data_IF_410958204589
#
_entry.id   IF_410958204589
#
_cell.length_a   1.000
_cell.length_b   1.000
_cell.length_c   1.000
_cell.angle_alpha   90.00
_cell.angle_beta   90.00
_cell.angle_gamma   90.00
#
_symmetry.space_group_name_H-M   'P 1'
#
loop_
_entity.id
_entity.type
_entity.pdbx_description
1 polymer ?
#
# COMPACT_ATOMS: atom_id res chain seq x y z
N UNK A 1 -5.81 -24.96 -11.76
CA UNK A 1 -5.15 -23.79 -11.37
C UNK A 1 -4.83 -23.97 -10.02
N UNK A 2 -3.65 -24.20 -9.96
CA UNK A 2 -2.35 -24.76 -8.54
C UNK A 2 -2.71 -23.49 -7.75
N UNK A 3 -3.09 -24.44 -6.40
CA UNK A 3 -3.15 -23.79 -5.15
C UNK A 3 -2.42 -22.53 -4.89
N UNK A 4 -1.08 -22.13 -5.39
CA UNK A 4 -0.21 -21.21 -5.67
C UNK A 4 -0.87 -19.99 -5.85
N UNK A 5 -1.44 -20.10 -7.34
CA UNK A 5 -2.23 -18.59 -7.38
C UNK A 5 -3.46 -18.33 -6.63
N UNK A 6 -3.97 -19.09 -5.85
CA UNK A 6 -4.97 -18.54 -4.85
C UNK A 6 -4.47 -17.64 -3.24
N UNK A 7 -3.52 -18.59 -3.30
CA UNK A 7 -2.65 -18.22 -1.91
C UNK A 7 -2.00 -16.46 -2.33
N UNK A 8 -1.66 -16.80 -3.15
CA UNK A 8 -1.13 -15.11 -3.71
C UNK A 8 -2.02 -14.36 -3.68
N UNK A 9 -3.16 -14.11 -4.38
CA UNK A 9 -4.36 -13.59 -4.38
C UNK A 9 -4.72 -13.44 -2.64
N UNK A 10 -4.90 -14.20 -2.28
CA UNK A 10 -5.39 -14.22 -0.96
C UNK A 10 -4.76 -13.54 0.39
N UNK A 11 -3.23 -13.38 -0.35
CA UNK A 11 -2.27 -12.21 0.48
C UNK A 11 -2.80 -11.04 -0.48
N UNK A 12 -2.70 -10.65 -1.35
CA UNK A 12 -3.06 -9.55 -1.53
C UNK A 12 -4.24 -8.46 -1.58
N UNK A 13 -5.66 -9.80 -1.28
CA UNK A 13 -6.40 -9.28 -0.43
C UNK A 13 -6.31 -8.53 0.56
N UNK A 14 -5.86 -9.57 1.57
CA UNK A 14 -5.46 -9.20 2.92
C UNK A 14 -4.50 -7.99 3.54
N UNK A 15 -3.24 -8.16 2.64
CA UNK A 15 -2.76 -6.94 2.70
C UNK A 15 -3.45 -5.29 2.46
N UNK A 16 -3.92 -5.60 1.18
CA UNK A 16 -4.56 -4.41 0.46
C UNK A 16 -5.98 -3.94 1.74
N UNK A 17 -6.60 -4.77 2.21
CA UNK A 17 -7.50 -4.89 3.44
C UNK A 17 -6.74 -4.17 4.66
N UNK A 18 -5.55 -4.67 4.96
CA UNK A 18 -5.05 -4.14 6.43
C UNK A 18 -4.15 -2.81 5.77
N UNK A 19 -3.71 -2.39 4.67
CA UNK A 19 -3.45 -0.97 4.38
C UNK A 19 -4.45 -0.31 3.98
N UNK A 20 -5.41 -0.85 3.48
CA UNK A 20 -6.47 0.43 3.53
C UNK A 20 -7.52 0.73 4.68
N UNK A 21 -7.38 0.00 5.95
CA UNK A 21 -7.95 0.58 7.10
C UNK A 21 -6.70 1.37 7.77
N UNK A 22 -5.59 1.01 8.01
CA UNK A 22 -4.00 1.82 7.86
C UNK A 22 -4.81 3.53 7.63
N UNK A 23 -4.99 3.48 6.36
CA UNK A 23 -5.01 4.75 5.66
C UNK A 23 -6.57 5.50 6.00
N UNK A 24 -7.63 4.53 5.94
CA UNK A 24 -8.83 4.50 6.45
C UNK A 24 -8.79 6.01 7.63
N UNK A 25 -8.41 5.10 8.50
CA UNK A 25 -7.92 5.75 10.16
C UNK A 25 -7.29 6.95 10.15
N UNK A 26 -6.05 6.78 9.32
CA UNK A 26 -5.05 7.74 9.56
C UNK A 26 -6.09 9.16 8.92
N UNK A 27 -7.10 8.77 7.74
CA UNK A 27 -7.89 9.52 7.39
C UNK A 27 -8.63 10.64 8.52
N UNK A 28 -9.61 9.93 8.61
CA UNK A 28 -10.25 9.80 9.77
C UNK A 28 -9.50 10.66 10.88
N UNK A 29 -8.61 10.24 11.11
CA UNK A 29 -7.95 10.99 12.26
C UNK A 29 -7.64 12.27 11.98
N UNK A 30 -6.78 12.75 10.85
CA UNK A 30 -6.45 13.43 10.00
C UNK A 30 -7.87 14.86 10.14
N UNK A 31 -9.47 14.51 9.84
CA UNK A 31 -10.16 15.35 9.73
C UNK A 31 -10.67 15.49 11.23
N UNK A 32 -10.41 14.56 12.22
CA UNK A 32 -10.54 15.09 13.37
C UNK A 32 -9.84 15.38 14.24
N UNK A 33 -8.87 16.04 13.71
CA UNK A 33 -7.53 16.73 14.26
C UNK A 33 -7.25 16.01 15.79
N UNK A 34 -7.35 14.47 15.84
CA UNK A 34 -7.17 13.72 16.72
C UNK A 34 -5.72 13.63 16.90
N UNK A 35 -5.26 13.68 18.23
CA UNK A 35 -3.84 13.46 18.66
C UNK A 35 -3.42 11.78 18.19
N UNK A 36 -2.76 11.35 17.20
CA UNK A 36 -2.41 10.02 17.10
C UNK A 36 -1.36 9.34 18.29
N UNK A 37 -2.29 8.10 18.62
CA UNK A 37 -1.44 7.58 19.75
C UNK A 37 0.04 7.11 19.29
N UNK A 38 0.60 7.50 19.16
CA UNK A 38 2.32 7.22 18.20
C UNK A 38 2.86 6.63 19.55
N UNK A 39 2.62 4.99 19.59
CA UNK A 39 3.58 4.22 21.03
C UNK A 39 4.57 3.99 20.57
N UNK A 40 5.01 3.98 19.53
CA UNK A 40 6.78 3.43 19.09
C UNK A 40 7.17 4.59 18.54
N UNK A 41 6.86 5.29 18.14
CA UNK A 41 7.84 6.54 17.46
C UNK A 41 7.34 7.85 17.46
N UNK A 42 8.56 8.92 18.09
CA UNK A 42 8.00 10.37 18.73
C UNK A 42 7.88 10.73 17.13
N UNK A 43 6.61 11.98 16.79
CA UNK A 43 6.58 13.23 15.92
C UNK A 43 5.24 12.71 14.75
N UNK A 44 4.48 11.78 14.94
CA UNK A 44 3.54 11.13 14.05
C UNK A 44 2.33 12.34 13.67
N UNK A 45 2.35 13.43 14.68
CA UNK A 45 1.98 14.39 14.43
C UNK A 45 2.02 15.38 13.78
N UNK A 46 3.50 15.59 14.02
CA UNK A 46 4.36 16.70 12.97
C UNK A 46 4.04 16.57 11.57
N UNK A 47 4.12 15.21 11.29
CA UNK A 47 4.26 14.54 9.91
C UNK A 47 2.45 14.62 9.61
N UNK A 48 1.42 14.27 10.08
CA UNK A 48 0.48 14.71 9.72
C UNK A 48 -0.29 16.24 9.54
N UNK A 49 0.50 17.12 10.31
CA UNK A 49 0.07 18.80 10.38
C UNK A 49 0.91 19.06 9.57
N UNK A 50 1.81 18.18 8.99
CA UNK A 50 3.03 18.84 8.16
C UNK A 50 2.44 18.84 6.52
N UNK A 51 3.17 20.38 5.78
CA UNK A 51 2.14 20.81 4.68
C UNK A 51 2.54 19.86 3.37
N UNK A 52 3.38 18.44 4.13
CA UNK A 52 4.14 17.55 3.17
C UNK A 52 2.55 15.95 3.58
N UNK A 53 2.04 16.27 4.08
CA UNK A 53 0.88 15.60 4.49
C UNK A 53 -0.30 15.74 3.10
N UNK A 54 -0.53 16.84 2.49
CA UNK A 54 -1.59 17.46 1.73
C UNK A 54 -0.75 17.51 0.34
N UNK A 55 -1.05 16.96 -0.27
CA UNK A 55 -0.58 17.24 -1.72
C UNK A 55 -1.98 18.16 -2.79
N UNK A 56 -1.03 19.07 -2.86
CA UNK A 56 -2.55 19.40 -4.05
C UNK A 56 -4.26 19.43 -2.77
N UNK A 57 -3.68 20.28 -1.57
CA UNK A 57 -4.81 19.86 -0.89
C UNK A 57 -5.72 18.88 -0.69
N UNK A 58 -5.56 17.54 -1.10
CA UNK A 58 -5.53 15.84 -0.68
C UNK A 58 -4.60 15.71 -0.25
N UNK A 59 -5.09 14.78 1.39
CA UNK A 59 -4.44 14.14 2.46
C UNK A 59 -3.69 13.14 1.33
N UNK A 60 -2.75 12.89 1.86
CA UNK A 60 -1.49 11.32 1.03
C UNK A 60 -2.33 10.10 1.56
N UNK A 61 -2.87 10.00 3.03
CA UNK A 61 -3.77 9.14 3.52
C UNK A 61 -4.61 8.55 2.45
N UNK A 62 -5.45 9.48 1.64
CA UNK A 62 -6.66 9.76 1.22
C UNK A 62 -6.20 8.82 -0.03
N UNK A 63 -5.12 9.47 -0.85
CA UNK A 63 -4.44 8.69 -1.88
C UNK A 63 -4.16 7.16 -1.79
N UNK A 64 -3.56 7.07 -0.31
CA UNK A 64 -3.08 5.89 0.29
C UNK A 64 -4.19 4.73 0.19
N UNK A 65 -5.56 5.07 0.60
CA UNK A 65 -6.47 4.24 0.71
C UNK A 65 -7.00 4.30 -0.38
N UNK A 66 -7.30 5.29 -1.52
CA UNK A 66 -7.69 5.06 -2.63
C UNK A 66 -7.11 3.94 -3.47
N UNK A 67 -5.37 4.15 -3.40
CA UNK A 67 -4.76 2.59 -3.47
C UNK A 67 -5.00 1.42 -3.54
N UNK A 68 -5.05 1.30 -2.26
CA UNK A 68 -5.43 0.27 -1.68
C UNK A 68 -6.91 -0.42 -1.96
N UNK A 69 -7.41 -0.15 -1.92
CA UNK A 69 -9.46 0.15 -2.92
C UNK A 69 -9.02 -0.28 -4.32
N UNK A 70 -8.50 0.17 -5.13
CA UNK A 70 -8.14 -0.01 -6.26
C UNK A 70 -7.29 -1.34 -6.30
N UNK A 71 -6.91 -1.83 -5.74
CA UNK A 71 -5.84 -3.30 -6.07
C UNK A 71 -7.39 -4.38 -5.19
N UNK A 72 -7.67 -3.59 -4.44
CA UNK A 72 -8.58 -4.97 -3.90
C UNK A 72 -10.20 -5.30 -4.84
N UNK A 73 -10.26 -3.72 -5.10
CA UNK A 73 -10.53 -4.31 -6.86
C UNK A 73 -10.58 -5.04 -8.02
N UNK A 74 -9.45 -4.55 -8.31
CA UNK A 74 -8.85 -5.49 -9.45
C UNK A 74 -8.38 -6.85 -9.08
N UNK A 75 -8.23 -7.22 -7.71
CA UNK A 75 -8.13 -8.52 -6.98
C UNK A 75 -9.37 -9.42 -7.17
N UNK A 76 -10.26 -8.68 -6.53
CA UNK A 76 -11.79 -9.58 -7.04
C UNK A 76 -11.81 -9.59 -8.50
N UNK A 77 -11.96 -8.15 -9.22
CA UNK A 77 -12.23 -8.46 -10.76
C UNK A 77 -11.47 -10.01 -11.56
N UNK A 78 -10.28 -10.26 -10.65
CA UNK A 78 -9.47 -11.26 -11.41
C UNK A 78 -9.96 -12.45 -11.19
N UNK A 79 -10.37 -13.03 -9.25
CA UNK A 79 -11.00 -13.75 -9.36
C UNK A 79 -12.38 -14.18 -10.21
N UNK A 80 -13.35 -13.24 -10.86
CA UNK A 80 -14.45 -13.22 -11.76
C UNK A 80 -13.93 -13.96 -13.03
N UNK A 81 -13.28 -12.45 -13.53
CA UNK A 81 -13.25 -12.69 -14.90
C UNK A 81 -12.19 -13.69 -15.40
N UNK A 82 -10.77 -13.98 -14.34
CA UNK A 82 -9.48 -14.83 -14.19
C UNK A 82 -9.11 -14.18 -15.89
N UNK A 83 -9.06 -12.73 -16.16
CA UNK A 83 -8.19 -12.74 -17.40
C UNK A 83 -6.73 -12.54 -17.28
N UNK A 84 -6.16 -12.50 -17.82
CA UNK A 84 -4.30 -12.84 -17.59
C UNK A 84 -4.14 -11.20 -17.75
N UNK A 85 -4.70 -10.69 -18.34
CA UNK A 85 -4.74 -8.99 -18.66
C UNK A 85 -4.88 -7.99 -17.20
N UNK A 86 -5.76 -8.16 -16.90
CA UNK A 86 -6.02 -7.67 -15.13
C UNK A 86 -4.76 -8.67 -14.31
N UNK A 87 -4.53 -9.40 -14.43
CA UNK A 87 -3.62 -9.68 -13.47
C UNK A 87 -2.14 -9.23 -13.65
N UNK A 88 -2.02 -8.90 -14.69
CA UNK A 88 -0.78 -8.23 -15.40
C UNK A 88 -0.67 -6.74 -14.47
N UNK A 89 -2.05 -5.93 -14.60
CA UNK A 89 -2.37 -4.36 -13.92
C UNK A 89 -2.16 -4.74 -12.93
N UNK A 90 -2.57 -5.42 -11.73
CA UNK A 90 -2.38 -6.42 -10.16
C UNK A 90 -1.10 -6.31 -9.60
N UNK A 91 -0.03 -7.03 -11.00
CA UNK A 91 1.24 -6.89 -10.63
C UNK A 91 1.82 -5.48 -10.68
N UNK A 92 1.42 -4.67 -11.80
CA UNK A 92 2.17 -3.44 -12.02
C UNK A 92 1.81 -2.45 -10.86
N UNK A 93 0.28 -2.06 -10.19
CA UNK A 93 -0.10 -1.70 -9.36
C UNK A 93 1.56 -1.52 -8.37
N UNK A 94 1.85 -2.61 -7.85
CA UNK A 94 2.63 -2.42 -6.19
C UNK A 94 4.03 -1.48 -7.00
N UNK A 95 4.33 -1.46 -8.03
CA UNK A 95 5.25 -0.90 -8.34
C UNK A 95 5.25 0.76 -8.15
N UNK A 96 4.18 1.40 -8.67
CA UNK A 96 3.89 2.81 -8.26
C UNK A 96 3.42 2.58 -6.50
N UNK A 97 3.17 2.14 -6.05
CA UNK A 97 2.95 2.19 -4.87
C UNK A 97 4.35 1.76 -3.47
N UNK A 98 5.37 1.57 -4.20
CA UNK A 98 6.49 0.83 -3.45
C UNK A 98 7.34 2.74 -4.33
N UNK A 99 7.18 3.08 -5.45
CA UNK A 99 7.71 4.37 -5.48
C UNK A 99 7.60 5.29 -5.02
N UNK A 100 5.88 5.62 -4.35
CA UNK A 100 5.61 6.61 -3.68
C UNK A 100 5.78 6.02 -1.88
N UNK A 101 6.29 5.14 -1.53
CA UNK A 101 6.64 4.62 -0.17
C UNK A 101 8.15 5.40 -0.07
N UNK A 102 8.53 5.31 -1.61
CA UNK A 102 10.28 5.49 -1.05
C UNK A 102 9.99 7.25 -1.27
N UNK A 103 9.34 7.66 -1.83
CA UNK A 103 9.27 9.24 -1.98
C UNK A 103 8.67 9.64 -0.50
N UNK A 104 7.75 8.99 0.47
CA UNK A 104 7.33 9.35 1.31
C UNK A 104 8.44 9.04 2.62
N UNK A 105 9.16 7.62 2.41
CA UNK A 105 10.53 7.81 3.37
C UNK A 105 11.44 8.80 3.26
N UNK A 106 11.72 9.58 2.11
CA UNK A 106 12.64 10.30 1.46
C UNK A 106 11.95 11.47 2.39
N UNK A 107 10.91 12.13 2.48
CA UNK A 107 10.43 13.10 3.05
C UNK A 107 10.57 13.21 4.27
N UNK A 108 10.35 11.71 5.09
CA UNK A 108 10.47 11.85 6.31
C UNK A 108 11.51 12.25 6.87
N UNK A 109 12.84 11.32 6.22
CA UNK A 109 13.45 11.09 7.04
C UNK A 109 14.71 12.83 6.74
N UNK A 110 14.53 13.30 5.31
CA UNK A 110 15.37 14.38 5.05
C UNK A 110 14.39 15.84 5.06
N UNK A 111 13.57 15.82 4.96
CA UNK A 111 12.39 17.03 5.17
C UNK A 111 12.09 17.14 6.81
N UNK A 112 11.29 15.93 7.18
CA UNK A 112 10.51 15.99 8.80
C UNK A 112 11.02 15.69 9.55
N UNK A 113 12.32 15.29 9.20
CA UNK A 113 13.29 14.88 10.63
C UNK A 113 12.50 13.88 11.62
N UNK A 114 11.03 13.26 11.46
CA UNK A 114 10.47 12.64 12.22
C UNK A 114 10.09 11.16 11.35
N UNK A 115 9.59 10.14 12.22
CA UNK A 115 8.82 8.95 11.78
C UNK A 115 7.62 8.43 12.18
N UNK A 116 6.78 8.33 11.15
CA UNK A 116 5.34 8.00 11.81
C UNK A 116 5.36 6.33 11.69
N UNK A 117 4.69 5.91 12.64
CA UNK A 117 4.82 4.46 12.69
C UNK A 117 3.94 3.89 11.83
N UNK A 118 2.52 4.57 11.48
CA UNK A 118 1.50 3.94 10.51
C UNK A 118 1.89 4.13 9.05
N UNK A 119 2.96 5.03 9.13
CA UNK A 119 3.46 5.19 7.59
C UNK A 119 4.61 4.32 7.31
N UNK A 120 5.43 3.89 8.78
CA UNK A 120 6.26 2.64 8.15
C UNK A 120 5.39 1.47 8.12
N UNK A 121 4.31 1.02 8.75
CA UNK A 121 3.36 0.14 8.59
C UNK A 121 2.91 -0.25 7.08
N UNK A 122 2.31 1.18 6.44
CA UNK A 122 1.88 0.81 5.09
C UNK A 122 2.88 0.68 4.01
N UNK A 123 4.34 1.40 4.44
CA UNK A 123 5.83 0.97 3.56
C UNK A 123 6.16 0.12 3.72
N UNK A 124 5.96 -0.61 5.14
CA UNK A 124 5.96 -2.71 4.92
C UNK A 124 5.17 -2.87 4.42
N UNK A 125 3.88 -2.94 3.94
CA UNK A 125 2.56 -3.74 3.69
C UNK A 125 2.90 -3.34 1.90
N UNK A 126 3.09 -2.20 1.67
CA UNK A 126 3.49 -1.46 -0.22
C UNK A 126 4.78 -2.89 -0.62
N UNK A 127 5.73 -2.56 0.44
CA UNK A 127 6.75 -3.38 -0.05
C UNK A 127 6.01 -4.97 -0.16
N UNK A 128 5.61 -5.52 0.98
CA UNK A 128 5.02 -6.99 0.98
C UNK A 128 4.65 -7.11 -0.45
N UNK A 129 3.53 -6.40 -1.02
CA UNK A 129 2.42 -6.54 -1.89
C UNK A 129 4.22 -6.22 -3.20
N UNK A 130 4.54 -5.84 -3.21
CA UNK A 130 5.47 -5.34 -4.51
C UNK A 130 6.38 -6.47 -4.65
N UNK A 131 7.13 -7.81 -3.63
CA UNK A 131 7.71 -8.60 -3.17
C UNK A 131 6.62 -9.70 -3.96
N UNK A 132 5.26 -9.50 -3.57
CA UNK A 132 4.12 -10.94 -3.96
C UNK A 132 4.34 -11.10 -4.43
N UNK A 133 3.68 -9.57 -5.57
CA UNK A 133 3.86 -8.83 -7.10
C UNK A 133 4.95 -9.69 -8.09
N UNK A 134 6.41 -9.51 -7.25
CA UNK A 134 7.70 -10.33 -7.97
C UNK A 134 7.42 -11.45 -7.84
N UNK A 135 7.39 -12.53 -6.76
CA UNK A 135 7.53 -13.78 -6.76
C UNK A 135 6.58 -14.21 -7.79
N UNK A 136 4.92 -13.93 -7.52
CA UNK A 136 4.23 -14.12 -8.60
C UNK A 136 4.97 -14.41 -10.17
N UNK A 137 5.58 -13.26 -10.58
CA UNK A 137 5.51 -12.98 -11.65
C UNK A 137 6.80 -14.38 -12.30
N UNK A 138 7.80 -14.40 -11.24
CA UNK A 138 8.74 -15.46 -11.24
C UNK A 138 8.31 -16.27 -11.56
N UNK A 139 7.63 -16.85 -10.58
CA UNK A 139 7.05 -18.89 -10.91
C UNK A 139 6.12 -18.73 -11.98
N UNK A 140 5.55 -17.54 -12.77
CA UNK A 140 4.65 -17.97 -13.55
C UNK A 140 5.60 -17.19 -14.96
N UNK A 141 6.36 -16.84 -15.09
CA UNK A 141 7.94 -17.45 -15.83
C UNK A 141 8.79 -18.37 -15.80
N UNK A 142 9.28 -19.39 -14.62
CA UNK A 142 9.18 -20.56 -14.41
C UNK A 142 8.04 -21.33 -14.85
N UNK A 143 7.04 -21.37 -14.74
CA UNK A 143 6.29 -22.34 -15.42
C UNK A 143 6.35 -22.85 -16.94
N UNK A 144 6.36 -21.17 -17.44
CA UNK A 144 6.05 -21.06 -19.25
C UNK A 144 7.45 -21.82 -19.85
N UNK A 145 8.46 -21.69 -18.93
CA UNK A 145 10.01 -21.97 -19.78
C UNK A 145 10.01 -23.75 -19.51
N UNK A 146 9.36 -24.63 -18.71
CA UNK A 146 9.42 -26.18 -18.40
C UNK A 146 7.95 -26.67 -19.33
#
# INVERSE_FOLDING_TARGET
>A
MSKLSKWILAGFIIFSLVGFLDAAYLTIQHYNNGILPCYVFTGCDKVISSSYAVIAGVPISLLGAIYYLVILVIAILYLDTRNKKVLRILVHLPIAGFLATLWLLFLQLFIIKAICFYCVISAITSTLLFVLALWFMKIWRDLKVN
#
